data_IF_641496426293
#
_entry.id   IF_641496426293
#
_cell.length_a   1.000
_cell.length_b   1.000
_cell.length_c   1.000
_cell.angle_alpha   90.00
_cell.angle_beta   90.00
_cell.angle_gamma   90.00
#
_symmetry.space_group_name_H-M   'P 1'
#
loop_
_entity.id
_entity.type
_entity.pdbx_description
1 polymer ?
#
# COMPACT_ATOMS: atom_id res chain seq x y z
N UNK A 1 1.12 1.04 3.16
CA UNK A 1 0.44 0.81 2.30
C UNK A 1 -0.73 2.18 2.09
N UNK A 2 -0.68 2.44 1.03
CA UNK A 2 -1.39 3.70 0.46
C UNK A 2 -2.47 3.51 -0.43
N UNK A 3 -3.21 4.22 -0.12
CA UNK A 3 -4.69 3.94 -0.76
C UNK A 3 -5.29 5.55 -1.16
N UNK A 4 -5.95 5.63 -2.27
CA UNK A 4 -6.35 7.04 -2.60
C UNK A 4 -7.64 6.46 -3.52
N UNK A 5 -8.66 7.55 -2.61
CA UNK A 5 -9.95 7.07 -2.66
C UNK A 5 -10.55 7.79 -3.81
N UNK A 6 -11.55 7.04 -4.58
CA UNK A 6 -12.04 7.96 -6.05
C UNK A 6 -12.59 8.84 -5.74
N UNK A 7 -13.31 9.11 -5.02
CA UNK A 7 -14.46 9.97 -4.99
C UNK A 7 -13.94 11.63 -4.29
N UNK A 8 -12.57 11.66 -3.73
CA UNK A 8 -12.07 12.82 -3.10
C UNK A 8 -10.81 12.62 -3.23
N UNK A 9 -10.14 11.87 -3.73
CA UNK A 9 -8.49 11.89 -4.02
C UNK A 9 -7.89 12.05 -2.85
N UNK A 10 -8.51 11.76 -1.80
CA UNK A 10 -7.89 11.54 -0.31
C UNK A 10 -7.67 10.36 -0.33
N UNK A 11 -5.73 10.39 0.68
CA UNK A 11 -5.49 9.97 0.83
C UNK A 11 -5.57 8.95 2.68
N UNK A 12 -5.10 7.44 2.37
CA UNK A 12 -5.35 6.57 3.84
C UNK A 12 -3.98 5.56 3.71
N UNK A 13 -3.40 6.02 4.82
CA UNK A 13 -2.35 5.52 5.40
C UNK A 13 -2.40 4.47 6.25
N UNK A 14 -2.09 2.99 5.99
CA UNK A 14 -2.16 1.66 6.75
C UNK A 14 -0.89 0.95 6.66
N UNK A 15 -0.50 0.37 8.08
CA UNK A 15 0.37 -0.86 7.60
C UNK A 15 -0.11 -1.65 6.71
N UNK A 16 0.85 -2.23 6.44
CA UNK A 16 0.22 -3.25 5.68
C UNK A 16 -0.74 -4.48 6.29
N UNK A 17 -0.19 -4.68 7.25
CA UNK A 17 -1.19 -5.50 8.20
C UNK A 17 -2.63 -5.40 8.35
N UNK A 18 -2.52 -3.97 8.78
CA UNK A 18 -4.12 -3.05 8.70
C UNK A 18 -5.09 -3.02 8.26
N UNK A 19 -4.22 -3.12 6.56
CA UNK A 19 -4.67 -2.49 5.55
C UNK A 19 -5.54 -3.89 4.94
N UNK A 20 -4.61 -4.81 5.19
CA UNK A 20 -5.59 -6.12 4.31
C UNK A 20 -6.73 -6.32 5.14
N UNK A 21 -7.21 -6.45 6.68
CA UNK A 21 -8.50 -6.31 7.34
C UNK A 21 -9.63 -5.90 6.64
N UNK A 22 -9.50 -4.66 5.86
CA UNK A 22 -10.46 -3.64 5.19
C UNK A 22 -10.10 -3.19 3.50
N UNK A 23 -9.74 -4.66 3.02
CA UNK A 23 -9.19 -4.30 1.33
C UNK A 23 -10.69 -4.52 0.65
N UNK A 24 -11.37 -5.75 0.95
CA UNK A 24 -12.63 -5.69 0.53
C UNK A 24 -13.26 -4.76 0.54
N UNK A 25 -13.49 -3.84 2.32
CA UNK A 25 -14.66 -2.76 1.97
C UNK A 25 -13.60 -1.61 0.84
N UNK A 26 -12.49 -1.65 0.69
CA UNK A 26 -11.70 -0.15 0.39
C UNK A 26 -11.21 -0.16 -1.15
N UNK A 27 -11.23 -1.43 -1.82
CA UNK A 27 -11.02 -1.52 -3.13
C UNK A 27 -11.92 -1.29 -4.05
N UNK A 28 -13.15 -1.49 -4.07
CA UNK A 28 -14.42 -0.86 -4.89
C UNK A 28 -14.19 0.75 -4.62
N UNK A 29 -13.60 1.41 -3.44
CA UNK A 29 -13.59 2.68 -3.57
C UNK A 29 -12.50 3.78 -3.76
N UNK A 30 -11.57 2.67 -3.87
CA UNK A 30 -10.56 3.28 -4.24
C UNK A 30 -9.79 3.43 -5.92
N UNK A 31 -8.98 4.41 -6.44
CA UNK A 31 -8.63 4.81 -7.52
C UNK A 31 -7.04 3.80 -7.79
N UNK A 32 -6.71 4.10 -6.71
CA UNK A 32 -5.16 3.35 -6.36
C UNK A 32 -5.06 2.59 -5.48
N UNK A 33 -4.49 1.71 -5.03
CA UNK A 33 -3.97 0.38 -4.20
C UNK A 33 -2.89 0.20 -4.04
N UNK A 34 -1.43 1.39 -3.00
CA UNK A 34 -0.33 0.70 -3.18
C UNK A 34 0.23 -0.03 -2.43
N UNK A 35 1.01 -0.96 -2.28
CA UNK A 35 1.27 -2.21 -1.73
C UNK A 35 2.73 -2.22 -1.47
N UNK A 36 3.88 -2.00 -0.62
CA UNK A 36 5.17 -2.10 -0.17
C UNK A 36 5.84 -2.88 0.34
N UNK A 37 4.88 -3.84 0.95
CA UNK A 37 5.34 -4.83 1.86
C UNK A 37 5.88 -5.69 1.69
N UNK A 38 6.08 -5.75 0.52
CA UNK A 38 6.95 -6.54 -0.23
C UNK A 38 8.36 -6.25 -0.07
N UNK A 39 8.67 -4.50 0.06
CA UNK A 39 9.70 -4.62 0.09
C UNK A 39 10.71 -4.77 1.62
N UNK A 40 9.78 -4.86 2.03
CA UNK A 40 10.17 -5.30 4.08
C UNK A 40 11.38 -6.51 3.71
N UNK A 41 11.37 -7.18 3.07
CA UNK A 41 12.12 -8.55 2.73
C UNK A 41 12.83 -8.27 2.00
N UNK A 42 12.94 -7.36 0.75
CA UNK A 42 13.92 -7.24 -0.06
C UNK A 42 15.48 -7.07 0.29
N UNK A 43 16.53 -7.68 -0.18
CA UNK A 43 17.57 -7.73 0.81
C UNK A 43 18.10 -6.16 -0.74
N UNK A 44 18.74 -5.64 -0.10
CA UNK A 44 19.46 -4.18 -0.88
C UNK A 44 20.15 -4.87 -1.60
N UNK A 45 21.22 -4.75 -3.15
CA UNK A 45 22.23 -4.78 -3.38
C UNK A 45 22.97 -3.64 -3.15
N UNK A 46 24.16 -4.98 -2.48
CA UNK A 46 25.25 -3.65 -2.08
C UNK A 46 26.35 -3.92 -3.04
N UNK A 47 25.98 -2.91 -3.87
CA UNK A 47 27.30 -2.45 -4.94
C UNK A 47 28.69 -2.70 -4.49
N UNK A 48 29.44 -3.74 -4.96
CA UNK A 48 31.09 -3.50 -4.86
C UNK A 48 31.55 -3.34 -5.47
N UNK A 49 32.08 -1.95 -5.63
CA UNK A 49 33.18 -1.17 -6.36
C UNK A 49 34.45 -2.25 -5.77
#
# INVERSE_FOLDING_TARGET
MRVVLESSGGELLFCGHHARAVEATLKPLSSDWHDETGKLHEKAAVEID
#
